data_IF_838833366020
#
_entry.id   IF_838833366020
#
_cell.length_a   1.000
_cell.length_b   1.000
_cell.length_c   1.000
_cell.angle_alpha   90.00
_cell.angle_beta   90.00
_cell.angle_gamma   90.00
#
_symmetry.space_group_name_H-M   'P 1'
#
loop_
_entity.id
_entity.type
_entity.pdbx_description
1 polymer ?
#
# COMPACT_ATOMS: atom_id res chain seq x y z
N UNK A 1 -7.61 -12.09 4.22
CA UNK A 1 -7.36 -11.90 3.14
C UNK A 1 -7.64 -13.12 2.76
N UNK A 2 -8.36 -13.01 0.97
CA UNK A 2 -8.76 -14.17 0.48
C UNK A 2 -7.86 -15.34 0.05
N UNK A 3 -8.53 -16.34 -0.28
CA UNK A 3 -7.51 -17.03 -1.27
C UNK A 3 -6.05 -17.39 -1.24
N UNK A 4 -5.43 -18.58 0.16
CA UNK A 4 -4.53 -18.62 0.17
C UNK A 4 -3.11 -17.50 0.78
N UNK A 5 -3.59 -16.18 0.60
CA UNK A 5 -2.47 -15.46 1.39
C UNK A 5 -2.65 -15.01 2.34
N UNK A 6 -1.37 -15.23 3.10
CA UNK A 6 -1.28 -15.06 4.73
C UNK A 6 0.24 -13.52 4.71
N UNK A 7 -0.72 -12.94 5.91
CA UNK A 7 0.34 -12.06 6.47
C UNK A 7 0.84 -12.55 7.66
N UNK A 8 2.08 -12.71 7.87
CA UNK A 8 2.98 -13.30 8.81
C UNK A 8 3.45 -12.37 9.91
N UNK A 9 3.17 -11.98 11.30
CA UNK A 9 3.08 -11.06 12.42
C UNK A 9 4.21 -12.53 13.16
N UNK A 10 5.62 -11.67 13.69
CA UNK A 10 6.56 -12.31 14.57
C UNK A 10 6.88 -11.47 15.82
N UNK A 11 6.11 -11.97 16.79
CA UNK A 11 6.96 -10.91 18.24
C UNK A 11 8.33 -11.74 18.30
N UNK A 12 8.94 -10.47 18.08
CA UNK A 12 10.45 -10.56 18.25
C UNK A 12 10.59 -10.47 20.22
N UNK A 13 11.27 -11.33 20.55
CA UNK A 13 11.32 -10.84 22.06
C UNK A 13 11.89 -9.71 22.54
N UNK A 14 11.69 -9.13 23.13
CA UNK A 14 12.81 -7.44 23.57
C UNK A 14 13.83 -7.07 23.15
N UNK A 15 14.26 -6.79 22.25
CA UNK A 15 15.63 -5.95 21.90
C UNK A 15 15.33 -4.38 21.52
N UNK A 16 15.95 -4.00 21.76
CA UNK A 16 15.90 -2.25 21.50
C UNK A 16 15.62 -1.68 19.81
N UNK A 17 15.27 -2.32 19.15
CA UNK A 17 15.03 -2.10 17.81
C UNK A 17 14.23 -1.29 17.95
N UNK A 18 14.27 0.12 17.61
CA UNK A 18 13.57 1.16 17.19
C UNK A 18 12.68 0.62 15.76
N UNK A 19 11.58 0.75 15.59
CA UNK A 19 10.94 0.95 14.19
C UNK A 19 12.11 1.32 13.59
N UNK A 20 11.98 1.06 12.15
CA UNK A 20 12.51 1.57 11.06
C UNK A 20 11.52 2.75 10.53
N UNK A 21 12.48 3.89 10.10
CA UNK A 21 11.86 5.49 9.95
C UNK A 21 10.73 4.71 8.35
N UNK A 22 10.04 4.92 8.17
CA UNK A 22 8.83 4.10 7.10
C UNK A 22 9.50 5.03 6.02
N UNK A 23 10.21 6.28 5.96
CA UNK A 23 10.90 6.77 4.85
C UNK A 23 12.28 6.47 4.71
N UNK A 24 13.00 5.73 5.19
CA UNK A 24 14.05 5.16 5.16
C UNK A 24 14.28 4.09 4.06
N UNK A 25 15.46 3.84 3.33
CA UNK A 25 15.33 2.97 2.72
C UNK A 25 15.53 1.26 3.10
N UNK A 26 14.77 0.59 2.81
CA UNK A 26 14.48 -0.42 3.00
C UNK A 26 13.21 -0.43 4.44
N UNK A 27 12.43 0.96 5.14
CA UNK A 27 11.48 0.58 5.60
C UNK A 27 10.05 0.18 5.08
N UNK A 28 8.90 -0.05 5.40
CA UNK A 28 8.21 -0.68 5.34
C UNK A 28 7.34 0.65 5.27
N UNK A 29 7.29 1.64 3.95
CA UNK A 29 6.00 2.55 4.10
C UNK A 29 4.82 2.67 3.97
N UNK A 30 3.99 1.62 3.38
CA UNK A 30 2.59 0.88 4.29
C UNK A 30 2.41 -0.21 3.91
N UNK A 31 1.27 -0.92 4.27
CA UNK A 31 0.46 -1.78 3.51
C UNK A 31 -0.77 -2.01 3.26
N UNK A 32 -1.06 -2.17 2.07
CA UNK A 32 -2.24 -1.75 1.49
C UNK A 32 -3.25 -3.15 1.03
N UNK A 33 -4.27 -3.18 1.49
CA UNK A 33 -4.92 -4.16 0.92
C UNK A 33 -6.57 -3.65 0.49
N UNK A 34 -6.93 -4.60 -1.07
CA UNK A 34 -7.51 -4.42 -1.32
C UNK A 34 -8.99 -4.98 -0.90
N UNK A 35 -10.29 -3.56 -0.63
CA UNK A 35 -11.31 -4.85 -0.02
C UNK A 35 -12.51 -4.03 -0.79
N UNK A 36 -13.51 -4.47 -0.01
CA UNK A 36 -14.64 -4.18 -0.88
C UNK A 36 -15.11 -2.73 -0.38
N UNK A 37 -16.36 -1.87 -1.01
CA UNK A 37 -17.01 -1.06 -0.30
C UNK A 37 -17.53 -1.12 0.93
N UNK A 38 -18.74 -2.26 1.09
CA UNK A 38 -18.63 -2.68 2.10
C UNK A 38 -17.88 -3.06 3.40
N UNK A 39 -16.96 -3.61 3.35
CA UNK A 39 -15.39 -4.21 3.85
C UNK A 39 -15.29 -2.76 4.45
N UNK A 40 -15.10 -1.73 3.72
CA UNK A 40 -14.02 -0.60 3.98
C UNK A 40 -15.27 0.04 4.72
N UNK A 41 -15.96 0.44 4.44
CA UNK A 41 -17.32 0.89 5.94
C UNK A 41 -17.04 -0.09 6.97
N UNK A 42 -17.18 -1.15 6.61
CA UNK A 42 -17.59 -2.52 8.13
C UNK A 42 -16.10 -1.82 8.92
N UNK A 43 -15.26 -1.89 8.34
CA UNK A 43 -13.33 -1.40 8.57
C UNK A 43 -13.33 0.10 9.39
N UNK A 44 -14.12 0.69 9.24
CA UNK A 44 -14.04 2.17 9.07
C UNK A 44 -14.76 2.24 10.92
N UNK A 45 -15.64 1.60 10.91
CA UNK A 45 -16.91 1.51 12.12
C UNK A 45 -16.04 0.95 13.54
N UNK A 46 -15.59 -0.76 12.48
CA UNK A 46 -14.44 -1.25 13.97
C UNK A 46 -13.55 -0.24 14.12
N UNK A 47 -12.76 0.66 14.09
CA UNK A 47 -11.75 1.32 14.20
C UNK A 47 -12.24 2.34 14.78
N UNK A 48 -13.13 2.96 14.81
CA UNK A 48 -14.09 4.37 15.07
C UNK A 48 -14.59 3.16 16.69
N UNK A 49 -15.02 2.15 16.86
CA UNK A 49 -15.47 1.55 18.22
C UNK A 49 -14.37 1.01 18.78
N UNK A 50 -13.31 1.26 18.21
CA UNK A 50 -11.65 0.70 19.12
C UNK A 50 -11.00 1.75 19.60
N UNK A 51 -11.52 3.19 19.31
CA UNK A 51 -10.96 4.00 19.22
C UNK A 51 -9.37 4.23 18.53
N UNK A 52 -9.09 3.76 17.42
CA UNK A 52 -8.08 4.22 16.60
C UNK A 52 -8.53 4.95 15.28
N UNK A 53 -7.29 5.51 15.23
CA UNK A 53 -7.40 6.85 14.40
C UNK A 53 -7.35 6.60 13.42
N UNK A 54 -7.83 6.96 12.47
CA UNK A 54 -7.37 6.64 10.43
C UNK A 54 -8.12 7.91 10.29
N UNK A 55 -7.20 8.23 8.71
CA UNK A 55 -7.47 9.28 7.70
C UNK A 55 -8.48 8.81 6.61
N UNK A 56 -9.59 8.92 6.63
CA UNK A 56 -9.85 8.88 5.06
C UNK A 56 -11.56 8.47 5.57
N UNK A 57 -12.19 7.84 4.69
CA UNK A 57 -12.08 7.32 3.11
C UNK A 57 -11.66 8.64 2.83
N UNK A 58 -10.71 8.53 1.63
CA UNK A 58 -10.12 10.12 0.74
C UNK A 58 -10.23 9.15 -0.81
N UNK A 59 -10.55 10.28 -1.65
CA UNK A 59 -10.12 9.71 -3.21
C UNK A 59 -8.73 9.87 -3.90
N UNK A 60 -7.83 8.77 -3.45
CA UNK A 60 -6.30 8.91 -3.90
C UNK A 60 -6.12 9.23 -5.60
N UNK A 61 -6.96 8.58 -6.10
CA UNK A 61 -7.31 8.49 -7.74
C UNK A 61 -8.86 8.84 -8.28
N UNK A 62 -8.94 9.40 -9.42
CA UNK A 62 -10.93 8.75 -9.80
C UNK A 62 -11.04 7.09 -9.74
N UNK A 63 -12.03 7.07 -8.70
CA UNK A 63 -12.17 5.63 -8.95
C UNK A 63 -11.34 4.76 -8.02
N UNK A 64 -10.26 5.11 -7.00
CA UNK A 64 -9.52 4.44 -6.08
C UNK A 64 -10.15 5.31 -5.07
N UNK A 65 -10.71 4.45 -3.92
CA UNK A 65 -10.98 5.08 -2.59
C UNK A 65 -9.98 4.70 -1.35
N UNK A 66 -9.56 5.11 -0.54
CA UNK A 66 -8.35 4.41 0.66
C UNK A 66 -8.69 5.19 1.72
N UNK A 67 -8.13 4.61 2.72
CA UNK A 67 -8.22 4.61 4.03
C UNK A 67 -7.28 3.99 4.77
N UNK A 68 -6.53 5.07 5.43
CA UNK A 68 -5.38 5.08 6.32
C UNK A 68 -5.52 4.82 7.71
N UNK A 69 -4.72 3.65 8.55
CA UNK A 69 -4.41 3.63 10.03
C UNK A 69 -3.62 3.28 10.34
N UNK A 70 -2.85 3.37 11.77
CA UNK A 70 -1.32 2.59 12.26
C UNK A 70 -1.86 1.52 13.08
N UNK A 71 -1.23 0.11 12.76
CA UNK A 71 -1.75 -1.00 13.36
C UNK A 71 -1.14 -0.54 14.95
N UNK A 72 -0.34 -1.91 15.79
CA UNK A 72 -0.25 -1.21 17.08
C UNK A 72 1.56 -1.44 17.26
N UNK A 73 2.17 -1.45 16.60
CA UNK A 73 3.34 -1.44 16.32
C UNK A 73 3.81 -0.08 15.31
N UNK A 74 3.01 0.84 15.30
CA UNK A 74 3.10 2.23 13.90
C UNK A 74 3.41 1.75 12.65
N UNK A 75 2.91 0.28 12.38
CA UNK A 75 3.18 0.09 10.89
C UNK A 75 2.20 1.12 10.24
N UNK A 76 2.01 1.46 9.02
CA UNK A 76 0.98 2.11 8.55
C UNK A 76 -0.19 0.77 7.34
N UNK A 77 -1.34 0.97 7.49
CA UNK A 77 -1.66 0.36 7.17
C UNK A 77 -2.52 0.57 6.19
N UNK A 78 -3.05 0.87 5.33
CA UNK A 78 -3.86 0.76 4.14
C UNK A 78 -4.77 -0.37 3.49
N UNK A 79 -6.09 0.21 3.42
CA UNK A 79 -7.58 -0.25 2.79
C UNK A 79 -7.85 0.33 1.93
N UNK A 80 -8.04 0.01 0.73
CA UNK A 80 -8.00 0.31 -0.60
C UNK A 80 -9.21 -0.22 -1.06
N UNK A 81 -10.16 0.82 -2.11
CA UNK A 81 -11.70 -0.23 -2.73
C UNK A 81 -11.83 0.59 -4.12
N UNK A 82 -11.93 -0.18 -5.07
CA UNK A 82 -12.42 0.39 -6.17
C UNK A 82 -14.26 0.58 -5.99
N UNK A 83 -15.14 1.63 -6.30
CA UNK A 83 -16.25 1.39 -6.28
C UNK A 83 -16.50 0.80 -7.67
N UNK A 84 -17.97 -0.21 -7.57
CA UNK A 84 -18.68 -0.98 -8.22
C UNK A 84 -18.69 0.06 -9.05
N UNK A 85 -18.79 0.99 -9.71
CA UNK A 85 -19.70 2.05 -10.09
C UNK A 85 -18.34 2.81 -10.43
N UNK A 86 -17.54 2.99 -11.61
CA UNK A 86 -16.55 4.07 -11.62
C UNK A 86 -16.24 3.87 -13.70
N UNK A 87 -16.04 5.05 -14.42
CA UNK A 87 -15.38 4.89 -15.35
C UNK A 87 -14.27 3.92 -16.04
N UNK A 88 -13.44 3.13 -14.85
CA UNK A 88 -12.30 2.83 -14.97
C UNK A 88 -12.21 1.15 -13.65
N UNK A 89 -13.10 0.11 -14.29
CA UNK A 89 -13.48 -1.05 -13.19
C UNK A 89 -12.05 -1.45 -13.05
N UNK A 90 -10.75 -1.51 -13.84
CA UNK A 90 -9.24 -1.68 -13.30
C UNK A 90 -8.60 -0.21 -12.33
N UNK A 91 -9.05 0.35 -11.81
CA UNK A 91 -7.97 1.51 -11.71
C UNK A 91 -6.48 0.77 -10.87
N UNK A 92 -6.61 0.10 -9.75
CA UNK A 92 -5.29 -0.62 -9.67
C UNK A 92 -4.89 -1.45 -10.16
N UNK A 93 -5.47 -1.80 -11.78
CA UNK A 93 -4.54 -2.46 -12.47
C UNK A 93 -4.15 -1.20 -13.69
N UNK A 94 -4.97 -0.33 -13.72
CA UNK A 94 -4.18 0.88 -14.73
C UNK A 94 -3.07 1.71 -13.99
N UNK A 95 -2.94 1.37 -12.61
CA UNK A 95 -1.77 2.59 -11.97
C UNK A 95 -0.27 1.64 -12.25
N UNK A 96 -0.28 0.26 -13.09
CA UNK A 96 0.66 -0.17 -13.14
C UNK A 96 1.72 0.50 -13.92
N UNK A 97 2.56 0.85 -13.70
CA UNK A 97 3.98 2.06 -14.79
C UNK A 97 4.44 0.77 -16.24
N UNK A 98 4.27 1.39 -16.97
CA UNK A 98 5.13 0.38 -17.92
C UNK A 98 6.60 0.55 -17.47
N UNK A 99 7.29 -0.07 -18.22
CA UNK A 99 8.90 -0.32 -17.68
C UNK A 99 9.61 0.82 -18.39
N UNK A 100 8.99 1.79 -19.12
CA UNK A 100 9.81 3.24 -19.57
C UNK A 100 9.58 3.87 -18.84
N UNK A 101 8.23 4.22 -17.77
CA UNK A 101 7.67 5.35 -16.74
C UNK A 101 8.73 4.72 -15.72
N UNK A 102 9.01 3.10 -15.30
CA UNK A 102 9.33 3.11 -14.25
C UNK A 102 11.15 3.52 -14.24
N UNK A 103 11.19 3.13 -15.09
CA UNK A 103 13.05 3.73 -15.47
C UNK A 103 13.20 5.14 -15.61
N UNK A 104 12.56 5.58 -16.02
CA UNK A 104 12.65 7.59 -16.14
C UNK A 104 12.50 7.66 -14.37
N UNK A 105 11.64 7.29 -13.90
CA UNK A 105 11.26 7.72 -12.11
C UNK A 105 12.52 6.83 -11.56
N UNK A 106 13.02 6.11 -11.83
CA UNK A 106 14.09 5.22 -11.20
C UNK A 106 15.09 6.22 -10.79
N UNK A 107 15.50 6.26 -12.82
CA UNK A 107 16.74 7.12 -12.92
C UNK A 107 16.79 8.64 -11.66
N UNK A 108 15.95 9.22 -11.61
CA UNK A 108 15.76 10.34 -10.94
C UNK A 108 16.05 9.90 -9.88
N UNK A 109 16.17 9.08 -8.66
CA UNK A 109 16.91 8.72 -7.75
C UNK A 109 18.27 8.60 -7.68
N UNK A 110 18.99 8.75 -8.29
CA UNK A 110 20.21 8.70 -8.83
C UNK A 110 20.77 6.72 -8.32
N UNK A 111 20.05 5.55 -8.69
CA UNK A 111 20.26 4.33 -8.63
C UNK A 111 21.10 4.59 -9.79
N UNK A 112 21.98 3.47 -9.41
CA UNK A 112 22.57 2.80 -10.86
C UNK A 112 21.70 2.60 -11.80
N UNK A 113 22.03 2.53 -13.58
CA UNK A 113 21.79 1.56 -14.62
C UNK A 113 21.78 0.18 -14.56
N UNK A 114 22.64 -0.34 -14.03
CA UNK A 114 22.66 -1.72 -14.05
C UNK A 114 21.09 -2.06 -12.89
N UNK A 115 21.41 -1.56 -11.90
CA UNK A 115 20.32 -1.57 -10.71
C UNK A 115 18.43 -1.43 -11.26
N UNK A 116 18.27 -0.24 -12.06
CA UNK A 116 17.40 0.12 -12.54
C UNK A 116 16.87 -0.79 -14.19
N UNK A 117 17.60 -1.32 -14.75
CA UNK A 117 17.50 -2.43 -15.52
C UNK A 117 16.62 -3.82 -14.87
N UNK A 118 17.93 -4.18 -14.27
CA UNK A 118 17.31 -5.44 -13.40
C UNK A 118 16.16 -5.22 -12.31
N UNK A 119 15.91 -4.15 -12.03
CA UNK A 119 14.14 -3.72 -10.83
C UNK A 119 13.47 -3.89 -12.36
N UNK A 120 13.59 -3.08 -13.38
CA UNK A 120 12.60 -2.75 -14.36
C UNK A 120 12.22 -4.14 -15.16
N UNK A 121 12.71 -5.03 -15.33
CA UNK A 121 13.42 -5.96 -16.62
C UNK A 121 11.71 -7.27 -16.60
N UNK A 122 10.75 -7.16 -15.59
CA UNK A 122 9.18 -8.05 -15.79
C UNK A 122 8.33 -6.72 -15.75
N UNK A 123 8.59 -5.64 -15.88
CA UNK A 123 7.42 -4.59 -16.50
C UNK A 123 6.97 -4.93 -18.07
N UNK A 124 5.79 -4.78 -18.12
CA UNK A 124 5.64 -4.89 -19.63
C UNK A 124 5.94 -2.91 -20.13
N UNK A 125 6.78 -3.19 -21.58
CA UNK A 125 6.78 -1.99 -22.31
C UNK A 125 5.35 -1.54 -22.90
#
# INVERSE_FOLDING_TARGET
MGNDSLLAYFEIPKGEKKPSDRDDIGGMQHCAFTVTPDQMEALRQRLGAAGVDYDGPVDILPGLVSMYFMDPNGVRMEACCQPAEGDNPNVIGSVLQTRAQARAELETTGASAEWVEQVTANLAD
#
